data_IF_316815542495
#
_entry.id   IF_316815542495
#
_cell.length_a   1.000
_cell.length_b   1.000
_cell.length_c   1.000
_cell.angle_alpha   90.00
_cell.angle_beta   90.00
_cell.angle_gamma   90.00
#
_symmetry.space_group_name_H-M   'P 1'
#
loop_
_entity.id
_entity.type
_entity.pdbx_description
1 polymer ?
#
# COMPACT_ATOMS: atom_id res chain seq x y z
N UNK A 1 5.13 -6.50 22.23
CA UNK A 1 5.76 -4.95 21.76
C UNK A 1 6.18 -5.75 20.27
N UNK A 2 5.57 -4.77 19.16
CA UNK A 2 5.71 -4.68 18.03
C UNK A 2 6.76 -4.52 17.38
N UNK A 3 7.07 -5.11 16.05
CA UNK A 3 8.71 -5.23 15.45
C UNK A 3 8.47 -4.47 14.09
N UNK A 4 7.01 -4.03 14.42
CA UNK A 4 6.97 -3.11 12.76
C UNK A 4 7.89 -1.58 12.92
N UNK A 5 7.92 -1.02 11.89
CA UNK A 5 8.73 -0.11 11.91
C UNK A 5 8.52 1.15 10.64
N UNK A 6 7.54 0.11 10.02
CA UNK A 6 7.35 0.85 8.75
C UNK A 6 6.02 0.22 8.10
N UNK A 7 4.99 0.99 7.51
CA UNK A 7 3.85 0.32 6.60
C UNK A 7 4.02 0.62 5.07
N UNK A 8 4.13 -0.17 4.49
CA UNK A 8 4.26 -0.38 2.99
C UNK A 8 2.99 -0.76 2.61
N UNK A 9 2.07 0.82 1.64
CA UNK A 9 0.70 0.07 1.09
C UNK A 9 0.97 -0.28 -0.45
N UNK A 10 0.19 -0.67 -0.71
CA UNK A 10 0.04 -0.74 -2.54
C UNK A 10 -1.20 0.02 -2.87
N UNK A 11 -0.82 0.78 -4.10
CA UNK A 11 -1.78 2.02 -4.58
C UNK A 11 -3.03 1.15 -5.17
N UNK A 12 -3.20 0.71 -6.31
CA UNK A 12 -4.46 -0.05 -6.74
C UNK A 12 -5.18 -0.87 -6.01
N UNK A 13 -6.06 -0.97 -5.21
CA UNK A 13 -7.12 -1.75 -4.67
C UNK A 13 -6.83 -1.35 -3.07
N UNK A 14 -5.84 -0.54 -2.58
CA UNK A 14 -5.67 -0.28 -1.30
C UNK A 14 -5.97 1.08 -1.04
N UNK A 15 -5.44 2.16 -1.95
CA UNK A 15 -5.44 3.28 -1.63
C UNK A 15 -5.99 4.16 -2.70
N UNK A 16 -6.23 3.80 -4.02
CA UNK A 16 -7.12 4.14 -5.17
C UNK A 16 -7.58 3.25 -5.67
N UNK A 17 -8.97 3.50 -5.29
CA UNK A 17 -9.91 2.33 -4.93
C UNK A 17 -11.27 2.49 -6.02
N UNK A 18 -11.66 1.45 -7.06
CA UNK A 18 -12.50 1.99 -7.54
C UNK A 18 -14.05 2.42 -7.35
N UNK A 19 -14.45 3.27 -7.29
CA UNK A 19 -15.96 4.06 -7.23
C UNK A 19 -16.95 2.57 -6.70
N UNK A 20 -18.08 2.38 -5.93
CA UNK A 20 -18.98 1.41 -6.20
C UNK A 20 -20.03 1.94 -6.65
N UNK A 21 -20.38 1.76 -7.69
CA UNK A 21 -21.16 2.41 -8.95
C UNK A 21 -21.99 1.25 -9.68
N UNK A 22 -22.98 1.44 -9.96
CA UNK A 22 -23.27 0.55 -11.16
C UNK A 22 -23.45 1.10 -12.33
N UNK A 23 -23.64 0.56 -13.47
CA UNK A 23 -23.46 1.21 -14.50
C UNK A 23 -24.52 0.46 -15.60
N UNK A 24 -24.68 1.27 -16.23
CA UNK A 24 -25.84 0.83 -16.95
C UNK A 24 -25.66 -0.16 -17.87
N UNK A 25 -24.47 -0.16 -18.78
CA UNK A 25 -23.82 -0.64 -19.74
C UNK A 25 -22.49 -0.75 -19.96
N UNK A 26 -21.71 -1.91 -20.76
CA UNK A 26 -20.34 -2.06 -20.25
C UNK A 26 -19.65 -0.21 -21.11
N UNK A 27 -19.72 -0.58 -22.48
CA UNK A 27 -19.83 1.08 -22.44
C UNK A 27 -19.36 2.48 -21.53
N UNK A 28 -20.43 2.10 -20.11
CA UNK A 28 -20.38 3.21 -19.27
C UNK A 28 -19.22 3.22 -18.27
N UNK A 29 -19.11 2.28 -17.92
CA UNK A 29 -18.11 0.84 -17.35
C UNK A 29 -16.68 1.69 -17.99
N UNK A 30 -16.49 1.51 -19.17
CA UNK A 30 -14.68 1.48 -19.48
C UNK A 30 -15.10 3.30 -20.04
N UNK A 31 -15.75 3.85 -19.99
CA UNK A 31 -16.07 5.57 -20.08
C UNK A 31 -15.79 5.89 -18.61
N UNK A 32 -16.14 5.37 -17.41
CA UNK A 32 -15.96 5.69 -16.51
C UNK A 32 -14.54 5.11 -15.58
N UNK A 33 -13.26 6.23 -15.92
CA UNK A 33 -12.75 6.29 -15.06
C UNK A 33 -12.54 6.64 -13.82
N UNK A 34 -13.67 6.36 -12.97
CA UNK A 34 -13.93 6.70 -11.46
C UNK A 34 -12.79 6.25 -10.41
N UNK A 35 -11.81 6.70 -10.04
CA UNK A 35 -11.34 6.19 -9.02
C UNK A 35 -11.46 7.37 -7.73
N UNK A 36 -10.96 6.66 -6.67
CA UNK A 36 -11.04 7.44 -5.43
C UNK A 36 -10.19 7.27 -4.72
N UNK A 37 -9.44 8.08 -3.97
CA UNK A 37 -8.60 8.23 -3.15
C UNK A 37 -8.75 7.86 -1.80
N UNK A 38 -8.41 6.89 -1.17
CA UNK A 38 -8.46 6.05 0.02
C UNK A 38 -8.49 7.39 1.41
N UNK A 39 -8.96 8.14 1.46
CA UNK A 39 -8.26 9.72 2.61
C UNK A 39 -8.14 8.59 4.16
N UNK A 40 -9.79 8.27 3.99
CA UNK A 40 -9.10 7.67 5.44
C UNK A 40 -8.60 6.74 6.28
N UNK A 41 -8.10 5.81 5.35
CA UNK A 41 -6.68 5.27 5.72
C UNK A 41 -5.53 5.93 5.59
N UNK A 42 -5.12 7.08 4.45
CA UNK A 42 -4.26 7.70 5.16
C UNK A 42 -4.30 8.66 6.03
N UNK A 43 -5.41 9.24 6.12
CA UNK A 43 -5.33 10.23 7.61
C UNK A 43 -5.39 9.39 8.92
N UNK A 44 -5.83 8.10 8.68
CA UNK A 44 -5.39 7.04 10.02
C UNK A 44 -4.06 7.19 10.12
N UNK A 45 -3.30 6.64 9.42
CA UNK A 45 -1.82 6.67 9.56
C UNK A 45 -0.74 7.59 10.08
N UNK A 46 -1.24 9.02 9.36
CA UNK A 46 -0.98 10.55 9.77
C UNK A 46 -1.49 10.79 11.23
N UNK A 47 -2.64 10.59 11.93
CA UNK A 47 -2.93 10.66 13.08
C UNK A 47 -2.59 10.24 14.39
N UNK A 48 -1.74 8.75 13.79
CA UNK A 48 -1.32 8.40 14.65
C UNK A 48 -0.23 8.00 14.73
N UNK A 49 0.48 9.47 13.79
CA UNK A 49 2.22 9.36 13.38
C UNK A 49 2.72 7.96 13.49
N UNK A 50 2.29 7.57 12.41
CA UNK A 50 3.22 6.08 11.72
C UNK A 50 3.82 6.11 10.59
N UNK A 51 5.02 6.22 10.58
CA UNK A 51 5.58 6.10 8.66
C UNK A 51 5.26 5.03 8.00
N UNK A 52 4.56 5.96 6.55
CA UNK A 52 3.86 4.99 5.68
C UNK A 52 5.04 4.97 4.41
N UNK A 53 5.41 3.62 3.39
CA UNK A 53 5.63 4.26 1.99
C UNK A 53 4.72 3.49 1.29
N UNK A 54 4.61 3.79 0.19
CA UNK A 54 4.37 3.33 -1.03
C UNK A 54 4.60 2.03 -1.84
N UNK A 55 4.26 0.71 -2.10
CA UNK A 55 4.72 -0.20 -3.09
C UNK A 55 4.07 0.06 -3.82
N UNK A 56 4.27 -0.37 -5.06
CA UNK A 56 3.14 -0.41 -6.44
C UNK A 56 4.53 -0.87 -7.60
N UNK A 57 3.41 -1.34 -8.33
CA UNK A 57 3.75 -2.20 -9.71
C UNK A 57 3.63 -0.88 -10.47
N UNK A 58 3.35 -0.09 -10.71
CA UNK A 58 2.94 1.46 -11.34
C UNK A 58 3.78 2.23 -11.52
N UNK A 59 3.73 3.15 -12.71
CA UNK A 59 4.92 4.09 -12.84
C UNK A 59 4.70 5.20 -12.29
N UNK A 60 5.85 6.06 -12.42
CA UNK A 60 5.76 7.65 -11.86
C UNK A 60 4.71 8.82 -12.56
N UNK A 61 4.21 8.37 -13.66
CA UNK A 61 3.07 8.98 -14.40
C UNK A 61 1.67 8.36 -13.81
N UNK A 62 1.81 6.81 -13.33
CA UNK A 62 0.52 6.93 -12.67
C UNK A 62 0.18 7.44 -11.63
N UNK A 63 1.45 7.08 -10.28
CA UNK A 63 1.31 8.08 -9.44
C UNK A 63 1.19 9.53 -9.57
N UNK A 64 1.74 9.91 -9.82
CA UNK A 64 1.18 11.41 -10.49
C UNK A 64 -0.58 11.88 -10.82
N UNK A 65 -0.99 10.80 -11.60
CA UNK A 65 -2.44 10.96 -12.04
C UNK A 65 -3.14 11.08 -10.62
N UNK A 66 -2.85 9.83 -10.00
CA UNK A 66 -4.27 9.66 -8.50
C UNK A 66 -3.50 10.40 -7.34
N UNK A 67 -2.04 10.47 -7.10
CA UNK A 67 -1.63 10.61 -5.58
C UNK A 67 -0.85 11.66 -5.68
N UNK A 68 -0.75 12.36 -6.72
CA UNK A 68 0.16 13.67 -6.60
C UNK A 68 -0.01 14.73 -5.24
N UNK A 69 -1.13 14.60 -5.11
CA UNK A 69 -1.72 15.69 -3.71
C UNK A 69 -1.26 15.05 -2.31
N UNK A 70 -1.19 13.81 -2.70
CA UNK A 70 -0.91 13.15 -1.09
C UNK A 70 0.02 12.54 -1.16
N UNK A 71 1.17 13.09 -1.89
CA UNK A 71 2.83 12.88 -2.00
C UNK A 71 3.32 12.55 -0.98
N UNK A 72 2.91 14.02 -0.09
CA UNK A 72 3.73 14.48 1.04
C UNK A 72 3.37 12.96 2.43
N UNK A 73 2.12 12.44 2.44
CA UNK A 73 1.89 12.01 3.15
C UNK A 73 2.67 10.46 3.34
N UNK A 74 3.84 9.91 2.50
CA UNK A 74 4.43 8.91 2.23
C UNK A 74 5.83 9.09 2.62
N UNK A 75 6.56 8.58 3.34
CA UNK A 75 8.17 8.51 3.82
C UNK A 75 8.77 7.97 2.46
N UNK A 76 8.36 7.14 2.12
CA UNK A 76 9.29 6.31 1.26
C UNK A 76 8.20 6.16 -0.05
N UNK A 77 8.50 6.10 -1.59
CA UNK A 77 7.77 5.89 -2.75
C UNK A 77 8.55 5.23 -3.81
N UNK A 78 8.04 3.65 -3.83
CA UNK A 78 8.62 2.51 -4.38
C UNK A 78 8.01 2.27 -5.63
N UNK A 79 8.29 2.76 -7.15
CA UNK A 79 7.32 2.01 -8.03
C UNK A 79 8.77 1.44 -8.82
N UNK A 80 7.81 0.03 -9.28
CA UNK A 80 8.73 -0.47 -10.14
C UNK A 80 9.26 -0.65 -11.47
N UNK A 81 8.28 0.81 -12.14
CA UNK A 81 9.02 0.95 -12.93
C UNK A 81 9.99 1.70 -12.85
N UNK A 82 10.66 2.50 -11.90
CA UNK A 82 11.69 2.65 -11.20
C UNK A 82 12.43 2.09 -10.87
N UNK A 83 12.26 0.65 -10.22
CA UNK A 83 13.29 0.31 -9.50
C UNK A 83 13.85 -0.80 -10.39
N UNK A 84 13.23 -1.39 -11.42
CA UNK A 84 13.41 -2.48 -11.96
C UNK A 84 12.85 -4.18 -12.12
N UNK A 85 11.81 -4.08 -10.65
CA UNK A 85 11.71 -5.03 -9.80
C UNK A 85 10.10 -4.56 -9.76
N UNK A 86 9.08 -6.03 -10.20
CA UNK A 86 7.81 -5.60 -9.18
C UNK A 86 7.60 -6.98 -8.25
N UNK A 87 6.31 -6.39 -7.62
CA UNK A 87 5.81 -7.31 -7.01
C UNK A 87 5.55 -8.84 -7.18
N UNK A 88 5.47 -9.71 -6.93
CA UNK A 88 5.85 -10.22 -5.49
C UNK A 88 8.07 -10.38 -5.47
N UNK A 89 8.29 -10.09 -6.81
CA UNK A 89 9.72 -10.28 -6.25
C UNK A 89 10.85 -9.23 -5.22
N UNK A 90 10.93 -10.57 -4.02
CA UNK A 90 11.05 -9.72 -3.19
C UNK A 90 12.62 -8.64 -3.27
N UNK A 91 13.07 -8.58 -4.04
CA UNK A 91 13.62 -7.25 -4.81
C UNK A 91 13.22 -5.83 -4.74
N UNK A 92 12.12 -5.75 -5.04
CA UNK A 92 11.23 -4.43 -4.43
C UNK A 92 11.08 -4.33 -3.56
N UNK A 93 11.25 -4.76 -2.43
CA UNK A 93 11.24 -4.58 -0.91
C UNK A 93 12.46 -4.30 -0.30
N UNK A 94 13.15 -5.13 -0.95
CA UNK A 94 15.10 -5.07 -0.46
C UNK A 94 15.48 -3.25 -0.81
N UNK A 95 14.54 -3.11 -2.20
CA UNK A 95 14.65 -1.58 -2.25
C UNK A 95 14.61 -0.47 -1.23
N UNK A 96 12.77 -0.80 -0.78
CA UNK A 96 12.43 -0.46 0.49
C UNK A 96 13.53 -0.53 1.29
N UNK A 97 13.58 -1.50 2.18
CA UNK A 97 14.82 -1.74 2.78
C UNK A 97 15.92 -0.90 2.86
N UNK A 98 16.87 -0.75 1.81
CA UNK A 98 17.84 -0.60 1.81
C UNK A 98 17.39 1.08 1.81
N UNK A 99 16.29 1.66 1.64
CA UNK A 99 16.19 3.28 1.71
C UNK A 99 15.87 3.24 2.68
N UNK A 100 15.12 2.85 3.23
CA UNK A 100 14.44 3.05 4.76
C UNK A 100 15.41 2.94 5.82
N UNK A 101 16.23 1.62 5.40
CA UNK A 101 16.83 1.53 6.47
C UNK A 101 16.20 0.57 7.79
N UNK A 102 15.28 0.09 6.99
CA UNK A 102 14.58 -0.85 8.03
C UNK A 102 14.55 -2.15 7.45
N UNK A 103 14.66 -3.21 8.47
CA UNK A 103 14.88 -4.57 7.96
C UNK A 103 13.44 -5.30 7.06
N UNK A 104 13.59 -6.08 6.30
CA UNK A 104 12.59 -6.72 6.01
C UNK A 104 11.62 -7.30 6.87
N UNK A 105 11.82 -7.99 8.40
CA UNK A 105 11.24 -8.70 9.09
C UNK A 105 10.16 -7.07 9.71
N UNK A 106 10.72 -5.97 9.65
CA UNK A 106 10.44 -5.22 10.45
C UNK A 106 8.94 -4.28 9.59
N UNK A 107 8.94 -4.50 8.29
CA UNK A 107 8.07 -3.76 7.42
C UNK A 107 6.71 -4.63 7.04
N UNK A 108 5.66 -3.80 7.43
CA UNK A 108 4.47 -4.32 6.85
C UNK A 108 3.83 -4.00 5.51
N UNK A 109 3.13 -4.97 5.14
CA UNK A 109 3.13 -4.79 3.83
C UNK A 109 1.03 -5.13 3.48
N UNK A 110 0.36 -3.99 3.66
CA UNK A 110 -1.25 -4.34 3.21
C UNK A 110 -1.03 -4.31 1.40
N UNK A 111 -1.49 -4.81 0.70
CA UNK A 111 -1.62 -5.39 -0.30
C UNK A 111 -3.30 -5.70 -0.80
N UNK A 112 -4.12 -5.82 -1.70
CA UNK A 112 -5.70 -6.37 -2.01
C UNK A 112 -5.31 -7.85 -2.77
N UNK A 113 -3.44 -7.64 -3.06
CA UNK A 113 -3.80 -9.97 -3.81
C UNK A 113 -2.66 -10.64 -2.89
N UNK A 114 -3.51 -11.30 -2.83
CA UNK A 114 -2.66 -12.33 -1.60
C UNK A 114 -1.35 -12.38 -2.53
N UNK A 115 -1.21 -12.94 -3.98
CA UNK A 115 -0.18 -13.56 -4.82
C UNK A 115 1.25 -12.16 -4.52
N UNK A 116 1.05 -11.21 -4.23
CA UNK A 116 1.68 -9.71 -3.88
C UNK A 116 2.87 -9.70 -3.02
N UNK A 117 2.34 -10.24 -1.89
CA UNK A 117 2.60 -10.48 -0.36
C UNK A 117 3.35 -11.82 -0.64
N UNK A 118 3.26 -13.43 -1.08
CA UNK A 118 3.79 -14.52 -0.84
C UNK A 118 5.43 -14.46 -0.49
N UNK A 119 6.24 -13.54 -1.37
CA UNK A 119 7.69 -13.77 -1.08
C UNK A 119 7.87 -12.95 0.24
N UNK A 120 7.33 -11.52 0.49
CA UNK A 120 7.92 -10.99 1.72
C UNK A 120 7.13 -11.74 3.09
N UNK A 121 6.42 -12.60 2.84
CA UNK A 121 5.92 -13.77 4.02
C UNK A 121 6.84 -14.23 4.76
N UNK A 122 8.26 -14.56 4.02
CA UNK A 122 9.30 -15.47 3.93
C UNK A 122 10.06 -14.75 4.81
N UNK A 123 9.79 -13.39 5.41
CA UNK A 123 10.96 -12.94 6.61
C UNK A 123 9.91 -11.56 6.64
N UNK A 124 8.90 -11.06 6.92
CA UNK A 124 7.97 -10.92 7.84
C UNK A 124 6.63 -11.16 8.27
N UNK A 125 6.30 -11.16 9.86
CA UNK A 125 4.28 -11.56 9.94
C UNK A 125 3.82 -10.70 9.60
N UNK A 126 4.27 -9.43 9.12
CA UNK A 126 3.35 -8.41 9.08
C UNK A 126 2.60 -8.31 7.68
N UNK A 127 2.15 -9.06 7.30
CA UNK A 127 1.76 -9.37 5.66
C UNK A 127 -0.10 -9.41 6.03
N UNK A 128 -0.95 -8.32 5.16
CA UNK A 128 -2.21 -8.00 5.56
C UNK A 128 -3.30 -7.96 3.88
N UNK A 129 -3.90 -9.05 3.52
CA UNK A 129 -4.23 -8.69 2.72
C UNK A 129 -5.59 -7.67 2.99
N UNK A 130 -5.45 -6.63 1.60
CA UNK A 130 -7.01 -5.85 2.22
C UNK A 130 -8.39 -5.67 1.40
N UNK A 131 -9.10 -5.99 2.18
CA UNK A 131 -10.67 -5.95 1.71
C UNK A 131 -11.60 -4.78 2.23
N UNK A 132 -11.14 -3.87 3.07
CA UNK A 132 -11.65 -2.66 3.37
C UNK A 132 -10.99 -2.21 4.72
N UNK A 133 -11.05 -0.71 4.70
CA UNK A 133 -10.75 0.14 5.79
C UNK A 133 -10.82 -0.32 7.58
N UNK A 134 -12.22 -0.97 7.87
CA UNK A 134 -12.25 -1.36 9.12
C UNK A 134 -11.28 -2.63 9.28
N UNK A 135 -11.30 -3.46 8.72
CA UNK A 135 -10.43 -4.69 8.76
C UNK A 135 -9.05 -4.40 9.19
N UNK A 136 -8.33 -3.13 7.88
CA UNK A 136 -7.07 -3.28 7.63
C UNK A 136 -6.65 -1.85 9.14
N UNK A 137 -7.41 -1.62 9.53
CA UNK A 137 -7.24 -0.82 11.05
C UNK A 137 -7.46 -1.45 11.88
N UNK A 138 -8.19 -2.13 12.34
CA UNK A 138 -8.35 -3.29 13.04
C UNK A 138 -6.73 -3.79 13.20
N UNK A 139 -6.50 -4.63 12.16
CA UNK A 139 -5.19 -5.42 12.26
C UNK A 139 -3.44 -4.36 12.31
N UNK A 140 -3.77 -3.43 11.75
CA UNK A 140 -2.35 -2.99 12.38
C UNK A 140 -2.66 -2.15 13.54
N UNK A 141 -3.76 -1.90 14.04
CA UNK A 141 -3.98 -1.36 15.51
C UNK A 141 -3.94 -2.26 16.18
N UNK A 142 -4.20 -3.44 16.40
CA UNK A 142 -3.43 -4.25 17.30
C UNK A 142 -2.36 -5.12 16.97
N UNK A 143 -1.73 -4.97 15.86
CA UNK A 143 -0.44 -4.98 15.92
C UNK A 143 0.87 -3.98 16.30
N UNK A 144 0.19 -2.89 16.48
CA UNK A 144 0.90 -1.58 17.06
C UNK A 144 0.77 -1.94 18.31
N UNK A 145 -0.54 -1.70 19.08
CA UNK A 145 -1.28 -1.72 19.89
C UNK A 145 -0.56 -2.68 21.17
N UNK A 146 -0.14 -3.72 20.55
CA UNK A 146 -0.04 -4.90 21.63
C UNK A 146 1.78 -4.32 22.36
N UNK A 147 1.05 -3.78 23.11
CA UNK A 147 2.79 -3.14 23.64
C UNK A 147 2.92 -4.01 24.71
#
# INVERSE_FOLDING_TARGET
>A
MTKIKLVALDMFGVLVLDVDKEYDSYADYFKSDQKIVNKELLEFFKEKDIDIALVSNADNSTFNHYLKDYRDYFKYIILSKEVGYSKPDIRIFECLANLSKVALENIAMIDDLPSNLVELRKFSDYTHVYKNNQETIKWISEELGNK
#
